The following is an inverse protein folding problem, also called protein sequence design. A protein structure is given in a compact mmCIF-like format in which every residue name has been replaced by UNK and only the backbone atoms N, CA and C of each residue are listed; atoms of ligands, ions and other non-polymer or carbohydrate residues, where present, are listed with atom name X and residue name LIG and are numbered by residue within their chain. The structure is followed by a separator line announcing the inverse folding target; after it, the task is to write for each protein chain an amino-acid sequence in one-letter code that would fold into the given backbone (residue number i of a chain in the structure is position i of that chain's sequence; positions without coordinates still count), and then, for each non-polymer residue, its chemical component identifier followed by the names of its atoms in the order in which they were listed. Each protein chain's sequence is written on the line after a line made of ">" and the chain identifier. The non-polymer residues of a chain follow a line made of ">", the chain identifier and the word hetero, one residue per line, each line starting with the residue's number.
data_IF_868719345495
#
_entry.id   IF_868719345495
#
_cell.length_a   1.000
_cell.length_b   1.000
_cell.length_c   1.000
_cell.angle_alpha   90.00
_cell.angle_beta   90.00
_cell.angle_gamma   90.00
#
_symmetry.space_group_name_H-M   'P 1'
#
loop_
_entity.id
_entity.type
_entity.pdbx_description
1 polymer ?
#
# COMPACT_ATOMS: atom_id res chain seq x y z
N UNK A 1 -23.75 -6.99 -2.26
CA UNK A 1 -22.58 -7.76 -3.47
C UNK A 1 -21.21 -7.60 -2.45
N UNK A 2 -20.35 -8.35 -1.89
CA UNK A 2 -19.34 -8.39 -0.97
C UNK A 2 -17.97 -8.03 -1.78
N UNK A 3 -17.50 -6.88 -1.35
CA UNK A 3 -16.31 -6.22 -1.83
C UNK A 3 -14.79 -7.25 -0.53
N UNK A 4 -14.31 -7.54 -1.81
CA UNK A 4 -13.33 -8.79 -1.43
C UNK A 4 -12.07 -8.05 -1.24
N UNK A 5 -11.33 -7.68 -0.46
CA UNK A 5 -9.69 -7.09 -0.73
C UNK A 5 -9.35 -8.20 -1.41
N UNK A 6 -8.63 -8.04 -2.45
CA UNK A 6 -7.65 -9.03 -3.64
C UNK A 6 -6.60 -8.89 -2.99
N UNK A 7 -6.26 -10.16 -2.44
CA UNK A 7 -5.04 -10.43 -2.16
C UNK A 7 -3.74 -10.10 -3.78
N UNK A 8 -3.23 -9.26 -4.09
CA UNK A 8 -2.43 -9.48 -5.26
C UNK A 8 -1.05 -9.25 -5.52
N UNK A 9 -0.41 -10.13 -6.02
CA UNK A 9 0.93 -9.75 -6.61
C UNK A 9 1.08 -8.77 -7.26
N UNK A 10 1.30 -7.75 -6.99
CA UNK A 10 0.82 -6.40 -8.07
C UNK A 10 2.35 -6.72 -9.37
N UNK A 11 1.83 -6.72 -10.44
CA UNK A 11 3.22 -6.44 -11.30
C UNK A 11 3.36 -5.14 -11.80
N UNK A 12 4.64 -4.84 -11.14
CA UNK A 12 4.98 -3.29 -11.69
C UNK A 12 6.63 -3.62 -11.88
N UNK A 13 7.02 -2.80 -12.83
CA UNK A 13 8.57 -2.41 -13.00
C UNK A 13 9.54 -2.17 -11.95
N UNK A 14 8.52 -1.27 -11.19
CA UNK A 14 9.47 -0.56 -10.08
C UNK A 14 8.87 0.56 -9.26
N UNK A 15 9.14 1.35 -8.64
CA UNK A 15 8.62 2.53 -7.63
C UNK A 15 9.20 3.86 -8.22
N UNK A 16 8.63 4.81 -7.93
CA UNK A 16 8.59 6.25 -8.20
C UNK A 16 8.84 7.13 -6.94
N UNK A 17 9.94 7.31 -6.81
CA UNK A 17 10.00 8.12 -5.54
C UNK A 17 10.72 9.32 -6.07
N UNK A 18 10.02 10.64 -5.27
CA UNK A 18 10.71 11.83 -5.27
C UNK A 18 10.80 12.27 -3.58
N UNK A 19 11.01 13.46 -3.35
CA UNK A 19 11.47 14.24 -2.32
C UNK A 19 10.21 14.24 -1.33
N UNK A 20 9.02 14.74 -2.20
CA UNK A 20 7.68 14.96 -1.45
C UNK A 20 7.19 13.59 -0.92
N UNK A 21 6.93 12.19 -2.16
CA UNK A 21 6.16 11.29 -1.33
C UNK A 21 7.32 10.58 -0.84
N UNK A 22 8.39 10.65 -0.89
CA UNK A 22 9.61 10.15 0.24
C UNK A 22 9.00 10.39 1.65
N UNK A 23 8.76 11.80 1.76
CA UNK A 23 8.81 12.45 3.54
C UNK A 23 7.77 12.40 3.59
N UNK A 24 6.55 12.24 2.49
CA UNK A 24 5.42 12.01 3.15
C UNK A 24 5.57 10.08 4.19
N UNK A 25 5.96 9.45 3.10
CA UNK A 25 5.34 7.70 3.70
C UNK A 25 7.02 7.78 5.00
N UNK A 26 8.11 8.51 4.75
CA UNK A 26 9.31 8.30 6.31
C UNK A 26 8.59 8.91 7.36
N UNK A 27 7.25 9.88 7.46
CA UNK A 27 7.12 10.93 8.32
C UNK A 27 6.50 9.64 9.41
N UNK A 28 6.19 9.07 9.57
CA UNK A 28 5.93 7.88 10.25
C UNK A 28 6.50 6.82 11.19
N UNK A 29 7.96 6.78 10.56
CA UNK A 29 9.39 6.18 10.66
C UNK A 29 8.83 4.88 9.33
N UNK A 30 8.54 4.73 8.76
CA UNK A 30 8.19 3.79 7.36
C UNK A 30 9.45 4.10 6.56
N UNK A 31 10.67 3.13 6.33
CA UNK A 31 11.83 3.40 5.32
C UNK A 31 11.26 3.09 3.88
N UNK A 32 11.69 3.56 2.96
CA UNK A 32 11.53 3.19 1.58
C UNK A 32 11.84 1.77 1.29
N UNK A 33 13.11 1.11 1.73
CA UNK A 33 13.27 -0.05 2.23
C UNK A 33 12.28 -0.80 2.60
N UNK A 34 11.68 -0.49 3.29
CA UNK A 34 10.44 -0.95 4.62
C UNK A 34 9.30 -1.44 3.56
N UNK A 35 8.71 -0.28 2.72
CA UNK A 35 7.27 0.22 2.07
C UNK A 35 7.51 -0.85 0.72
N UNK A 36 8.81 -0.76 0.00
CA UNK A 36 9.26 -1.59 -1.20
C UNK A 36 8.79 -3.05 -0.97
N UNK A 37 9.13 -3.71 0.44
CA UNK A 37 9.59 -4.59 0.85
C UNK A 37 7.91 -5.45 0.98
N UNK A 38 7.24 -4.50 1.95
CA UNK A 38 5.63 -4.76 1.87
C UNK A 38 5.04 -5.14 0.27
N UNK A 39 5.21 -4.65 -0.72
CA UNK A 39 4.92 -4.82 -2.18
C UNK A 39 5.32 -6.21 -2.83
N UNK A 40 6.56 -6.72 -2.38
CA UNK A 40 7.15 -8.08 -2.69
C UNK A 40 6.62 -9.38 -2.01
N UNK A 41 5.44 -8.82 -1.24
CA UNK A 41 4.92 -9.99 -0.44
C UNK A 41 3.32 -9.85 -0.62
N UNK A 42 2.67 -10.57 -0.38
CA UNK A 42 0.84 -10.78 -0.22
C UNK A 42 -0.12 -10.14 0.47
N UNK A 43 -0.08 -8.73 -0.87
CA UNK A 43 -1.00 -7.65 -0.02
C UNK A 43 -2.30 -7.67 -0.06
N UNK A 44 -3.12 -6.93 0.86
CA UNK A 44 -4.40 -6.68 0.59
C UNK A 44 -4.53 -5.19 -0.78
N UNK A 45 -5.00 -5.31 -1.02
CA UNK A 45 -5.22 -3.85 -2.30
C UNK A 45 -6.65 -3.69 -2.83
N UNK A 46 -7.05 -2.50 -1.85
CA UNK A 46 -8.51 -1.88 -2.53
C UNK A 46 -8.11 -0.79 -2.65
N UNK A 47 -9.15 -0.31 -4.05
CA UNK A 47 -9.78 1.34 -4.47
C UNK A 47 -9.79 1.86 -3.17
N UNK A 48 -9.19 3.24 -3.31
CA UNK A 48 -9.81 4.47 -2.16
C UNK A 48 -10.32 5.66 -3.57
N UNK A 49 -11.16 4.86 -3.16
CA UNK A 49 -12.56 6.02 -3.89
C UNK A 49 -12.54 7.67 -3.39
N UNK A 50 -12.34 7.55 -1.98
CA UNK A 50 -12.56 8.64 -0.83
C UNK A 50 -11.16 9.71 -1.71
N UNK A 51 -10.23 9.11 -2.06
CA UNK A 51 -8.84 10.34 -2.37
C UNK A 51 -8.24 10.03 -3.97
N UNK A 52 -9.04 9.56 -4.61
CA UNK A 52 -9.55 9.47 -6.25
C UNK A 52 -9.29 11.22 -6.71
N UNK A 53 -8.84 11.92 -6.44
CA UNK A 53 -9.03 13.23 -7.35
C UNK A 53 -8.25 13.53 -8.34
N UNK A 54 -8.75 12.69 -9.71
CA UNK A 54 -8.02 13.14 -11.01
C UNK A 54 -6.79 12.23 -11.28
N UNK A 55 -7.02 10.80 -10.18
CA UNK A 55 -6.30 10.09 -10.90
C UNK A 55 -6.52 8.81 -9.45
N UNK A 56 -6.64 7.27 -9.95
CA UNK A 56 -7.10 6.46 -8.98
C UNK A 56 -5.68 6.22 -8.39
N UNK A 57 -6.00 6.02 -6.87
CA UNK A 57 -6.07 5.53 -5.26
C UNK A 57 -5.85 4.53 -5.07
N UNK A 58 -5.24 3.62 -4.24
CA UNK A 58 -4.84 2.49 -3.68
C UNK A 58 -4.74 2.20 -2.46
N UNK A 59 -4.95 1.54 -2.15
CA UNK A 59 -4.71 1.14 -0.58
C UNK A 59 -3.85 0.06 -0.52
N UNK A 60 -3.10 -0.12 0.65
CA UNK A 60 -2.14 -1.37 0.26
C UNK A 60 -2.28 -1.66 1.78
N UNK A 61 -2.60 -3.06 2.58
CA UNK A 61 -2.68 -3.00 4.14
C UNK A 61 -1.94 -4.79 4.14
N UNK A 62 -0.78 -4.60 5.16
CA UNK A 62 -0.16 -5.44 5.60
C UNK A 62 0.59 -5.96 6.47
N UNK A 63 1.00 -6.81 6.30
CA UNK A 63 2.01 -6.82 8.01
C UNK A 63 4.01 -7.07 7.70
N UNK A 64 4.45 -6.14 8.18
CA UNK A 64 6.19 -6.26 8.25
C UNK A 64 6.46 -7.58 8.26
N UNK A 65 8.00 -7.68 8.26
CA UNK A 65 8.62 -9.06 9.00
C UNK A 65 8.31 -9.39 10.10
N UNK A 66 8.42 -8.24 10.66
CA UNK A 66 8.16 -8.26 12.47
C UNK A 66 6.96 -8.22 12.81
N UNK A 67 5.63 -8.44 11.82
CA UNK A 67 4.15 -8.45 12.38
C UNK A 67 3.33 -6.97 12.43
N UNK A 68 4.29 -6.15 12.38
CA UNK A 68 3.21 -4.91 12.63
C UNK A 68 2.96 -4.65 10.92
N UNK A 69 1.01 -3.53 11.33
CA UNK A 69 0.49 -3.31 10.40
C UNK A 69 0.98 -2.15 9.88
N UNK A 70 0.13 -2.30 8.30
CA UNK A 70 1.15 -0.88 7.54
C UNK A 70 0.00 -0.76 6.90
N UNK A 71 -0.17 0.26 6.43
CA UNK A 71 -1.36 1.15 5.62
C UNK A 71 -0.41 2.18 4.77
N UNK A 72 -0.95 2.15 3.46
CA UNK A 72 0.08 2.73 2.37
C UNK A 72 -1.06 3.30 1.35
N UNK A 73 -1.30 4.54 1.23
CA UNK A 73 -1.56 4.73 -0.22
C UNK A 73 -1.18 4.88 -1.10
N UNK A 74 -1.19 4.39 -2.19
CA UNK A 74 -0.12 4.65 -3.28
C UNK A 74 -1.48 5.03 -4.90
N UNK A 75 -0.54 5.06 -5.98
CA UNK A 75 -1.28 5.29 -7.50
C UNK A 75 -0.37 4.29 -7.74
N UNK A 76 -0.81 4.36 -9.73
CA UNK A 76 0.44 3.69 -10.51
C UNK A 76 0.37 4.96 -11.57
N UNK A 77 2.00 4.98 -11.64
CA UNK A 77 2.15 5.41 -12.86
C UNK A 77 2.67 4.83 -13.69
N UNK A 78 2.48 4.89 -15.41
CA UNK A 78 2.47 4.61 -16.94
C UNK A 78 3.47 5.24 -17.34
N UNK A 79 4.40 4.56 -17.75
CA UNK A 79 5.40 5.38 -18.30
C UNK A 79 6.06 4.56 -19.36
N UNK A 80 5.46 4.65 -20.86
CA UNK A 80 5.50 4.20 -21.97
C UNK A 80 4.71 2.76 -21.37
N UNK A 81 5.95 1.44 -21.84
CA UNK A 81 4.99 0.37 -21.11
C UNK A 81 5.33 -0.21 -19.77
N UNK A 82 6.06 1.00 -18.88
CA UNK A 82 6.46 0.57 -17.63
C UNK A 82 5.02 0.63 -17.08
N UNK A 83 5.30 0.24 -15.43
CA UNK A 83 3.98 0.24 -14.99
C UNK A 83 4.83 0.78 -13.07
N UNK A 84 4.58 1.36 -12.31
CA UNK A 84 5.67 1.86 -11.45
C UNK A 84 4.78 2.50 -10.95
N UNK A 85 4.96 1.77 -9.36
CA UNK A 85 4.22 2.05 -7.81
C UNK A 85 4.58 3.10 -7.66
N UNK A 86 3.91 3.82 -7.56
CA UNK A 86 4.10 5.56 -6.59
C UNK A 86 3.35 5.97 -5.17
N UNK A 87 3.93 5.44 -4.35
CA UNK A 87 3.60 5.51 -3.02
C UNK A 87 3.32 6.84 -2.60
N UNK A 88 2.38 7.73 -1.70
CA UNK A 88 1.90 8.66 -1.64
C UNK A 88 2.09 9.07 0.07
N UNK A 89 1.52 7.99 0.73
CA UNK A 89 1.71 8.34 2.07
C UNK A 89 1.55 6.64 2.99
N UNK A 90 2.07 6.43 4.31
CA UNK A 90 2.23 5.02 4.55
C UNK A 90 2.58 5.80 5.83
N UNK A 91 1.92 4.44 6.82
CA UNK A 91 1.64 4.67 8.65
C UNK A 91 1.91 3.10 9.04
N UNK A 92 1.83 3.39 10.00
CA UNK A 92 1.43 1.89 10.61
C UNK A 92 0.07 2.22 11.37
N UNK A 93 -0.21 0.80 11.38
CA UNK A 93 -1.78 0.50 12.13
C UNK A 93 -1.28 -0.09 13.53
N UNK A 94 -2.55 0.45 13.98
CA UNK A 94 -2.56 -0.01 15.32
C UNK A 94 -2.90 -1.42 15.74
N UNK A 95 -2.27 -1.64 16.43
CA UNK A 95 -2.98 -3.40 16.66
C UNK A 95 -4.63 -3.60 16.65
N UNK A 96 -5.17 -2.82 16.84
CA UNK A 96 -6.62 -2.99 17.01
C UNK A 96 -6.98 -2.98 16.15
N UNK A 97 -6.74 -2.04 14.87
CA UNK A 97 -6.92 -1.96 13.46
C UNK A 97 -6.96 -2.91 12.90
N UNK A 98 -5.23 -3.64 12.65
CA UNK A 98 -5.24 -4.52 11.64
C UNK A 98 -5.48 -5.69 12.40
N UNK A 99 -5.84 -6.25 13.62
CA UNK A 99 -6.46 -7.05 13.67
C UNK A 99 -7.77 -7.22 13.54
N UNK A 100 -8.56 -5.93 13.24
CA UNK A 100 -10.10 -6.04 13.02
C UNK A 100 -10.08 -6.04 11.34
N UNK A 101 -9.21 -5.49 10.94
CA UNK A 101 -9.14 -5.69 9.55
C UNK A 101 -8.99 -7.08 9.04
N UNK A 102 -8.55 -8.15 9.51
CA UNK A 102 -7.89 -9.10 9.46
C UNK A 102 -9.07 -10.14 9.91
N UNK A 103 -9.88 -10.05 10.71
CA UNK A 103 -10.92 -10.77 11.38
C UNK A 103 -11.85 -10.58 10.12
N UNK A 104 -12.38 -9.04 9.48
CA UNK A 104 -13.04 -9.13 8.67
C UNK A 104 -12.93 -10.08 7.22
N UNK A 105 -11.57 -9.80 6.88
CA UNK A 105 -10.91 -10.45 5.89
C UNK A 105 -10.11 -11.54 6.04
N UNK A 106 -10.59 -12.78 6.02
CA UNK A 106 -9.91 -14.02 6.84
C UNK A 106 -8.57 -14.77 5.95
N UNK A 107 -8.96 -14.77 4.50
CA UNK A 107 -8.27 -15.23 3.93
C UNK A 107 -6.83 -14.43 3.49
N UNK A 108 -6.77 -13.27 4.00
CA UNK A 108 -5.32 -12.44 3.62
C UNK A 108 -4.26 -13.23 4.50
#
# INVERSE_FOLDING_TARGET
>A
MHIFPVTMNLRANGFEWNRGNRAKCEKHGLSVSAIESLFARPIAILPDAAHSHGEHRFRAIGRTDKGRGVFIVFTLRHDGEEVLIRPISARYMHKKEIDAYEKENPNL
#
